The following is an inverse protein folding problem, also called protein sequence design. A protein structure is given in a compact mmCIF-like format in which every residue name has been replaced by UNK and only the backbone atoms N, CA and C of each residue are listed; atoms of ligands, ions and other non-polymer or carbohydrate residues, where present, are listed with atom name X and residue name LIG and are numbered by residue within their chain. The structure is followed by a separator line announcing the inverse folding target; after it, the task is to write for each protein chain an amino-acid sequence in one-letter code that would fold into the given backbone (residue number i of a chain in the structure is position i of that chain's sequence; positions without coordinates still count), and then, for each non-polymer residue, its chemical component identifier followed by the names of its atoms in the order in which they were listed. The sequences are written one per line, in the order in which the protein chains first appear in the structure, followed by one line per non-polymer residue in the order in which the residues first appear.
data_IF_104625180281
#
_entry.id   IF_104625180281
#
_cell.length_a   1.000
_cell.length_b   1.000
_cell.length_c   1.000
_cell.angle_alpha   90.00
_cell.angle_beta   90.00
_cell.angle_gamma   90.00
#
_symmetry.space_group_name_H-M   'P 1'
#
loop_
_entity.id
_entity.type
_entity.pdbx_description
1 polymer ?
#
# COMPACT_ATOMS: atom_id res chain seq x y z
N UNK A 1 3.75 -16.32 -9.28
CA UNK A 1 4.29 -14.72 -9.80
C UNK A 1 4.15 -14.01 -9.40
N UNK A 2 5.18 -13.18 -8.56
CA UNK A 2 5.46 -12.07 -7.65
C UNK A 2 5.10 -10.77 -7.93
N UNK A 3 4.54 -9.71 -7.92
CA UNK A 3 4.41 -8.64 -8.20
C UNK A 3 5.17 -7.42 -7.49
N UNK A 4 5.67 -7.04 -8.36
CA UNK A 4 7.00 -5.78 -7.74
C UNK A 4 6.80 -4.41 -7.57
N UNK A 5 7.14 -3.79 -6.33
CA UNK A 5 7.37 -2.53 -5.96
C UNK A 5 8.40 -1.90 -6.22
N UNK A 6 8.44 -0.59 -6.51
CA UNK A 6 9.39 0.13 -6.80
C UNK A 6 8.72 2.15 -6.27
N UNK A 7 9.83 2.74 -5.51
CA UNK A 7 9.66 4.10 -4.98
C UNK A 7 10.36 4.59 -5.66
N UNK A 8 9.68 6.15 -5.68
CA UNK A 8 10.34 6.92 -5.98
C UNK A 8 9.69 8.38 -4.64
N UNK A 9 10.98 9.19 -4.30
CA UNK A 9 10.45 10.39 -3.76
C UNK A 9 10.42 11.40 -4.72
N UNK A 10 9.60 12.25 -4.43
CA UNK A 10 9.29 13.49 -4.68
C UNK A 10 9.97 14.78 -4.38
N UNK A 11 11.09 15.06 -5.54
CA UNK A 11 11.93 16.05 -5.36
C UNK A 11 10.54 17.82 -4.80
N UNK A 12 9.95 17.85 -4.64
CA UNK A 12 8.98 18.95 -4.43
C UNK A 12 7.76 18.26 -3.80
N UNK A 13 7.16 17.78 -2.77
CA UNK A 13 6.46 17.56 -1.98
C UNK A 13 5.23 18.38 -2.29
N UNK A 14 3.97 17.99 -2.96
CA UNK A 14 2.94 18.73 -3.14
C UNK A 14 1.90 18.35 -1.86
N UNK A 15 1.00 19.44 -1.45
CA UNK A 15 0.23 19.16 -0.49
C UNK A 15 -1.69 18.55 -1.39
N UNK A 16 -1.58 16.72 -1.10
CA UNK A 16 -2.65 16.73 -1.82
C UNK A 16 -2.76 15.40 -1.15
N UNK A 17 -4.68 14.90 -1.33
CA UNK A 17 -4.85 13.92 -0.76
C UNK A 17 -3.80 12.79 -1.07
N UNK A 18 -3.48 12.02 0.46
CA UNK A 18 -2.72 10.79 0.62
C UNK A 18 -3.53 9.54 0.15
N UNK A 19 -3.14 8.96 -0.69
CA UNK A 19 -3.64 7.45 -0.99
C UNK A 19 -4.24 6.35 0.25
N UNK A 20 -3.56 6.62 1.05
CA UNK A 20 -3.48 5.69 2.25
C UNK A 20 -4.74 6.02 3.08
N UNK A 21 -4.34 7.35 3.54
CA UNK A 21 -5.21 7.71 4.60
C UNK A 21 -5.84 8.78 4.58
N UNK A 22 -6.40 9.07 3.31
CA UNK A 22 -7.47 10.05 2.87
C UNK A 22 -6.90 11.99 3.36
N UNK A 23 -5.86 11.97 4.08
CA UNK A 23 -5.78 13.47 4.83
C UNK A 23 -4.99 14.05 3.67
N UNK A 24 -5.05 15.20 3.28
CA UNK A 24 -4.76 16.12 2.60
C UNK A 24 -3.68 17.19 3.27
N UNK A 25 -2.44 16.90 2.99
CA UNK A 25 -1.34 16.55 3.65
C UNK A 25 0.19 16.65 2.43
N UNK A 26 1.36 16.91 2.66
CA UNK A 26 2.37 16.64 1.76
C UNK A 26 2.29 15.05 1.56
N UNK A 27 2.46 15.55 -0.04
CA UNK A 27 3.05 13.97 -0.69
C UNK A 27 4.27 13.89 -0.76
N UNK A 28 5.14 12.75 -0.61
CA UNK A 28 6.65 12.72 -0.83
C UNK A 28 6.98 11.37 -1.40
N UNK A 29 6.36 10.31 -1.67
CA UNK A 29 6.50 9.14 -2.09
C UNK A 29 5.02 8.98 -3.07
N UNK A 30 5.80 7.85 -4.27
CA UNK A 30 5.14 7.23 -5.17
C UNK A 30 5.70 6.18 -5.34
N UNK A 31 4.61 4.60 -4.64
CA UNK A 31 4.89 3.67 -4.81
C UNK A 31 4.06 3.03 -6.52
N UNK A 32 4.80 2.47 -7.02
CA UNK A 32 4.64 1.73 -8.29
C UNK A 32 4.84 0.38 -8.03
N UNK A 33 3.87 -0.40 -8.83
CA UNK A 33 3.35 -1.39 -8.55
C UNK A 33 3.06 -1.98 -10.00
N UNK A 34 3.83 -3.03 -10.17
CA UNK A 34 4.59 -3.69 -11.10
C UNK A 34 4.10 -5.40 -11.45
N UNK A 35 3.59 -6.25 -12.55
CA UNK A 35 3.46 -7.61 -12.79
C UNK A 35 3.99 -7.77 -14.25
N UNK A 36 4.99 -8.67 -14.12
CA UNK A 36 4.96 -8.98 -15.65
C UNK A 36 6.02 -7.49 -16.60
N UNK A 37 6.24 -7.05 -15.55
CA UNK A 37 6.76 -5.68 -16.20
C UNK A 37 6.27 -4.56 -16.59
N UNK A 38 4.91 -5.06 -16.38
CA UNK A 38 3.67 -4.02 -16.75
C UNK A 38 3.21 -3.71 -15.39
N UNK A 39 3.34 -1.89 -15.55
CA UNK A 39 2.60 -1.08 -14.24
C UNK A 39 1.35 -1.60 -14.60
N UNK A 40 1.06 -1.77 -13.23
CA UNK A 40 -0.83 -2.47 -12.79
C UNK A 40 -1.14 -1.37 -11.88
N UNK A 41 -0.58 -0.34 -11.18
CA UNK A 41 -0.67 1.07 -10.25
C UNK A 41 -0.07 1.38 -9.95
N UNK A 42 -0.26 2.55 -9.28
CA UNK A 42 0.78 3.64 -8.26
C UNK A 42 -0.13 3.90 -7.09
N UNK A 43 0.52 4.54 -5.99
CA UNK A 43 0.16 4.95 -4.52
C UNK A 43 0.90 6.55 -4.16
N UNK A 44 0.46 6.87 -4.24
CA UNK A 44 0.78 8.72 -4.19
C UNK A 44 0.91 8.69 -2.37
N UNK A 45 1.81 9.01 -1.88
CA UNK A 45 1.71 8.41 -0.37
C UNK A 45 2.42 9.61 0.55
N UNK A 46 1.96 9.92 1.77
CA UNK A 46 2.67 10.96 2.44
C UNK A 46 4.06 10.13 3.32
N UNK A 47 4.70 11.12 3.64
CA UNK A 47 5.71 9.94 4.43
C UNK A 47 5.31 9.44 5.58
N UNK A 48 4.30 9.47 6.38
CA UNK A 48 4.26 8.54 7.73
C UNK A 48 3.37 7.61 6.83
N UNK A 49 2.61 7.20 5.80
CA UNK A 49 1.85 6.03 5.23
C UNK A 49 2.78 5.43 4.38
N UNK A 50 3.87 6.07 3.47
CA UNK A 50 4.74 5.29 2.83
C UNK A 50 6.21 4.69 3.49
N UNK A 51 6.35 5.20 4.87
CA UNK A 51 7.06 4.07 5.80
C UNK A 51 6.79 2.72 5.88
N UNK A 52 5.20 2.87 6.64
CA UNK A 52 4.23 1.79 7.33
C UNK A 52 3.84 0.86 5.87
N UNK A 53 3.60 1.69 4.71
CA UNK A 53 3.35 0.41 3.55
C UNK A 53 4.95 -0.37 3.51
N UNK A 54 6.27 0.57 3.24
CA UNK A 54 6.98 0.11 3.25
C UNK A 54 7.51 -1.06 4.13
N UNK A 55 6.91 -0.75 5.15
CA UNK A 55 7.13 -2.04 6.39
C UNK A 55 6.64 -3.21 5.92
N UNK A 56 5.12 -3.05 5.55
CA UNK A 56 4.43 -4.02 5.32
C UNK A 56 4.78 -5.40 4.06
N UNK A 57 5.38 -4.19 3.80
CA UNK A 57 6.14 -5.34 1.93
C UNK A 57 7.37 -5.00 2.01
N UNK A 58 8.04 -5.30 3.00
CA UNK A 58 9.36 -5.81 3.12
C UNK A 58 9.65 -6.78 4.42
N UNK A 59 8.48 -6.85 4.97
CA UNK A 59 8.42 -8.10 5.99
C UNK A 59 8.07 -9.34 5.08
N UNK A 60 8.93 -9.84 5.02
CA UNK A 60 8.72 -11.73 4.00
C UNK A 60 8.42 -13.04 4.77
N UNK A 61 7.63 -12.39 6.15
CA UNK A 61 6.82 -13.28 6.71
C UNK A 61 5.77 -13.03 6.58
N UNK A 62 5.06 -14.03 5.93
CA UNK A 62 3.71 -13.95 6.04
C UNK A 62 3.02 -13.70 7.58
N UNK A 63 1.92 -12.55 7.87
CA UNK A 63 1.43 -11.54 8.28
C UNK A 63 0.67 -13.04 9.21
N UNK A 64 1.14 -13.09 10.44
CA UNK A 64 -0.08 -13.87 11.68
C UNK A 64 -1.06 -13.76 11.56
N UNK A 65 -1.82 -14.59 10.66
CA UNK A 65 -3.40 -14.56 10.53
C UNK A 65 -3.52 -15.13 11.57
N UNK A 66 -3.75 -14.33 12.99
CA UNK A 66 -4.50 -15.07 14.23
C UNK A 66 -5.97 -15.41 14.00
N UNK A 67 -6.49 -14.94 13.12
CA UNK A 67 -8.13 -15.84 12.94
C UNK A 67 -8.47 -15.02 11.74
N UNK A 68 -9.28 -16.07 10.87
CA UNK A 68 -9.75 -15.77 9.79
C UNK A 68 -11.89 -15.92 9.66
N UNK A 69 -12.27 -14.77 9.04
CA UNK A 69 -13.97 -15.02 9.19
C UNK A 69 -14.46 -15.31 8.32
N UNK A 70 -15.18 -16.57 7.84
CA UNK A 70 -15.88 -16.61 7.36
C UNK A 70 -16.70 -16.63 6.37
N UNK A 71 -17.51 -15.32 6.20
CA UNK A 71 -18.90 -15.20 5.95
C UNK A 71 -19.81 -16.16 4.99
N UNK A 72 -19.42 -16.88 4.44
CA UNK A 72 -20.35 -17.50 3.71
C UNK A 72 -20.89 -18.72 4.29
N UNK A 73 -21.40 -19.03 5.19
CA UNK A 73 -22.34 -19.56 6.15
C UNK A 73 -23.34 -18.61 6.92
N UNK A 74 -24.20 -18.08 6.37
CA UNK A 74 -25.28 -17.44 6.73
C UNK A 74 -26.26 -18.74 7.23
N UNK A 75 -25.90 -18.78 8.26
CA UNK A 75 -26.76 -19.47 9.18
C UNK A 75 -27.86 -18.21 10.31
N UNK A 76 -28.92 -18.19 10.06
CA UNK A 76 -30.55 -17.15 10.49
C UNK A 76 -29.70 -17.74 11.84
N UNK A 77 -29.47 -16.68 13.01
CA UNK A 77 -29.67 -16.68 14.06
C UNK A 77 -31.47 -17.82 14.61
#
# INVERSE_FOLDING_TARGET
MEAEISWLKFDAAKKRKCDCCDLIRPVELKALLSRQGLLIGDLDLCGPCGEVVHQLLSVREPDLVEKEWNFLEGRDL
#
